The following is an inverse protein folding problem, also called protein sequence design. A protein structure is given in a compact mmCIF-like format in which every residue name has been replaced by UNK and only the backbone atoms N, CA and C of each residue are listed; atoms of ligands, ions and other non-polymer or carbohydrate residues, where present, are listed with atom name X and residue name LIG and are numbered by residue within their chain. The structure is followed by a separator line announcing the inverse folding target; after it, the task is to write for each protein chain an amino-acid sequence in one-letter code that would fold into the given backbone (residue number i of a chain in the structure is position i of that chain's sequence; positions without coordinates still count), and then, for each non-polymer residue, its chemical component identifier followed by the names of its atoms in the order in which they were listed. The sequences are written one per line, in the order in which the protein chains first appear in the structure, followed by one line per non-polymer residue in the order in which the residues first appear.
data_IF_281089346323
#
_entry.id   IF_281089346323
#
_cell.length_a   1.000
_cell.length_b   1.000
_cell.length_c   1.000
_cell.angle_alpha   90.00
_cell.angle_beta   90.00
_cell.angle_gamma   90.00
#
_symmetry.space_group_name_H-M   'P 1'
#
loop_
_entity.id
_entity.type
_entity.pdbx_description
1 polymer ?
#
# COMPACT_ATOMS: atom_id res chain seq x y z
N UNK A 1 8.99 6.87 -22.72
CA UNK A 1 8.07 6.07 -21.74
C UNK A 1 7.42 7.23 -21.36
N UNK A 2 6.03 6.98 -20.94
CA UNK A 2 5.15 7.95 -20.21
C UNK A 2 5.73 7.09 -19.02
N UNK A 3 4.61 8.45 -17.60
CA UNK A 3 5.08 7.89 -17.05
C UNK A 3 4.46 6.44 -15.87
N UNK A 4 3.34 6.14 -16.79
CA UNK A 4 2.68 4.84 -16.32
C UNK A 4 3.47 3.76 -16.63
N UNK A 5 4.34 4.37 -17.80
CA UNK A 5 5.10 2.84 -18.17
C UNK A 5 6.26 2.79 -17.57
N UNK A 6 6.88 3.99 -17.07
CA UNK A 6 7.86 3.39 -16.50
C UNK A 6 8.72 2.61 -15.11
N UNK A 7 7.06 2.86 -14.08
CA UNK A 7 7.20 1.97 -13.23
C UNK A 7 7.64 0.88 -13.39
N UNK A 8 6.58 0.29 -14.49
CA UNK A 8 6.56 -0.76 -14.67
C UNK A 8 8.20 -1.94 -15.17
N UNK A 9 8.57 -1.02 -15.93
CA UNK A 9 10.27 -1.32 -16.65
C UNK A 9 10.98 -1.23 -15.23
N UNK A 10 10.93 -0.07 -14.01
CA UNK A 10 11.63 -0.55 -12.97
C UNK A 10 11.54 -1.61 -11.91
N UNK A 11 10.66 -1.80 -12.01
CA UNK A 11 10.08 -2.59 -11.01
C UNK A 11 10.58 -4.16 -11.95
N UNK A 12 10.29 -4.46 -13.23
CA UNK A 12 10.88 -5.83 -13.92
C UNK A 12 12.39 -5.39 -13.45
N UNK A 13 12.79 -4.19 -14.17
CA UNK A 13 14.60 -4.88 -13.84
C UNK A 13 14.95 -5.06 -12.11
N UNK A 14 14.40 -4.43 -11.38
CA UNK A 14 14.55 -5.00 -9.87
C UNK A 14 14.36 -6.48 -9.83
N UNK A 15 13.01 -7.06 -10.08
CA UNK A 15 12.98 -8.30 -10.12
C UNK A 15 13.77 -9.45 -11.02
N UNK A 16 14.60 -9.04 -11.85
CA UNK A 16 15.40 -9.44 -12.76
C UNK A 16 16.51 -10.25 -11.63
N UNK A 17 17.25 -9.83 -10.78
CA UNK A 17 18.40 -9.80 -9.34
C UNK A 17 17.18 -10.64 -8.40
N UNK A 18 16.19 -11.22 -8.61
CA UNK A 18 15.50 -12.17 -7.91
C UNK A 18 15.52 -11.73 -6.33
N UNK A 19 14.94 -10.73 -5.83
CA UNK A 19 15.57 -10.29 -4.38
C UNK A 19 14.47 -11.00 -3.38
N UNK A 20 14.96 -10.87 -2.26
CA UNK A 20 14.36 -11.51 -1.05
C UNK A 20 13.63 -10.67 -0.22
N UNK A 21 13.84 -9.11 -1.15
CA UNK A 21 12.75 -7.89 -0.30
C UNK A 21 13.02 -7.10 -1.69
N UNK A 22 11.68 -6.35 -1.70
CA UNK A 22 11.59 -5.41 -2.48
C UNK A 22 10.93 -4.03 -2.05
N UNK A 23 11.74 -3.09 -2.37
CA UNK A 23 11.76 -1.69 -1.46
C UNK A 23 10.51 -0.78 -2.47
N UNK A 24 9.18 -0.08 -2.74
CA UNK A 24 8.89 0.67 -3.25
C UNK A 24 8.58 1.66 -2.91
N UNK A 25 8.65 2.33 -3.58
CA UNK A 25 8.17 4.10 -3.21
C UNK A 25 7.18 4.63 -3.92
N UNK A 26 6.12 4.53 -3.82
CA UNK A 26 4.56 5.17 -4.30
C UNK A 26 4.60 4.47 -5.65
N UNK A 27 4.72 2.93 -5.78
CA UNK A 27 3.88 2.45 -7.12
C UNK A 27 3.55 2.65 -7.93
N UNK A 28 2.11 2.80 -7.24
CA UNK A 28 0.66 2.83 -7.88
C UNK A 28 0.87 4.50 -8.34
N UNK A 29 1.76 5.35 -8.38
CA UNK A 29 1.80 7.07 -8.98
C UNK A 29 1.59 6.80 -10.30
N UNK A 30 0.61 7.58 -10.99
CA UNK A 30 0.29 7.77 -12.30
C UNK A 30 0.01 6.61 -13.11
N UNK A 31 -0.64 5.10 -12.72
CA UNK A 31 -1.31 4.60 -12.69
C UNK A 31 -2.51 4.22 -12.93
N UNK A 32 -3.21 4.12 -14.64
CA UNK A 32 -4.55 3.63 -13.88
C UNK A 32 -4.97 2.53 -13.95
N UNK A 33 -6.66 2.14 -13.73
CA UNK A 33 -7.03 1.04 -13.05
C UNK A 33 -6.62 -0.02 -13.51
N UNK A 34 -6.51 -0.47 -15.03
CA UNK A 34 -6.18 -1.38 -15.21
C UNK A 34 -4.41 -1.68 -14.96
N UNK A 35 -3.50 -0.95 -15.09
CA UNK A 35 -1.67 -0.76 -14.49
C UNK A 35 -1.62 -1.32 -13.35
N UNK A 36 -2.41 -0.48 -11.91
CA UNK A 36 -2.64 -0.79 -10.66
C UNK A 36 -3.33 -2.19 -10.50
N UNK A 37 -4.24 -2.81 -11.44
CA UNK A 37 -4.88 -3.76 -10.89
C UNK A 37 -3.65 -5.37 -11.64
N UNK A 38 -2.63 -4.67 -12.44
CA UNK A 38 -1.99 -6.07 -12.64
C UNK A 38 -0.72 -5.56 -11.92
N UNK A 39 -0.13 -4.66 -11.39
CA UNK A 39 0.86 -4.26 -10.48
C UNK A 39 0.35 -4.86 -9.00
N UNK A 40 -0.77 -4.55 -8.47
CA UNK A 40 -1.46 -5.74 -7.09
C UNK A 40 -0.93 -7.18 -7.65
N UNK A 41 -1.70 -7.79 -8.97
CA UNK A 41 -1.53 -8.96 -8.99
C UNK A 41 -0.15 -9.76 -8.66
N UNK A 42 0.97 -8.36 -9.29
CA UNK A 42 2.68 -8.97 -9.39
C UNK A 42 3.32 -8.75 -8.27
N UNK A 43 2.31 -8.11 -7.48
CA UNK A 43 2.74 -8.09 -6.11
C UNK A 43 2.47 -9.21 -5.32
N UNK A 44 1.06 -9.68 -5.11
CA UNK A 44 0.53 -10.96 -4.91
C UNK A 44 1.09 -12.09 -4.85
N UNK A 45 1.90 -12.21 -6.48
CA UNK A 45 2.66 -13.22 -6.82
C UNK A 45 3.99 -13.50 -6.49
N UNK A 46 4.72 -12.59 -6.29
CA UNK A 46 5.69 -12.40 -5.56
C UNK A 46 5.48 -12.86 -4.44
N UNK A 47 4.74 -12.39 -3.59
CA UNK A 47 4.68 -12.35 -2.14
C UNK A 47 4.04 -14.15 -1.51
N UNK A 48 3.27 -14.79 -2.70
CA UNK A 48 3.34 -16.00 -2.18
C UNK A 48 4.65 -16.54 -2.83
N UNK A 49 5.80 -16.02 -3.37
CA UNK A 49 7.60 -17.00 -3.93
C UNK A 49 8.02 -16.71 -2.65
N UNK A 50 7.62 -15.92 -1.76
CA UNK A 50 8.67 -16.23 -0.82
C UNK A 50 9.27 -14.37 -0.24
N UNK A 51 9.14 -13.51 -1.55
CA UNK A 51 9.46 -12.02 -1.37
C UNK A 51 8.70 -11.29 -1.02
N UNK A 52 9.36 -10.40 0.21
CA UNK A 52 8.74 -9.37 0.67
C UNK A 52 8.76 -8.38 0.60
N UNK A 53 7.80 -7.40 0.46
CA UNK A 53 6.97 -6.16 -0.43
C UNK A 53 7.37 -5.01 0.94
N UNK A 54 7.86 -4.34 0.51
CA UNK A 54 7.63 -2.98 1.71
C UNK A 54 7.45 -1.83 0.84
N UNK A 55 5.68 -1.30 0.80
CA UNK A 55 6.19 -0.01 0.00
C UNK A 55 5.21 0.84 1.02
N UNK A 56 5.96 2.55 0.81
CA UNK A 56 5.26 3.87 0.92
C UNK A 56 4.08 4.08 0.26
N UNK A 57 3.05 4.52 0.49
CA UNK A 57 2.05 4.97 -0.37
C UNK A 57 1.08 6.07 0.04
N UNK A 58 0.31 7.00 -0.38
CA UNK A 58 -0.42 7.59 0.30
C UNK A 58 -1.84 6.92 -0.44
N UNK A 59 -1.75 6.05 -1.43
CA UNK A 59 -2.69 5.56 -1.47
C UNK A 59 -3.94 4.50 -0.65
N UNK A 60 -4.49 4.86 0.05
CA UNK A 60 -4.76 4.41 1.75
C UNK A 60 -5.67 3.23 1.32
N UNK A 61 -6.44 3.23 0.25
CA UNK A 61 -7.46 2.32 -0.12
C UNK A 61 -6.89 0.90 -0.59
N UNK A 62 -5.77 1.31 -1.70
CA UNK A 62 -5.34 0.03 -2.31
C UNK A 62 -4.08 -0.61 -0.70
N UNK A 63 -3.63 0.43 -0.11
CA UNK A 63 -2.60 -0.35 1.11
C UNK A 63 -3.72 -1.05 1.83
N UNK A 64 -4.62 -0.73 2.07
CA UNK A 64 -5.98 -1.30 3.15
C UNK A 64 -6.30 -2.60 2.71
N UNK A 65 -6.14 -2.51 1.49
CA UNK A 65 -6.86 -3.90 0.93
C UNK A 65 -6.14 -4.72 0.00
N UNK A 66 -4.64 -4.20 0.02
CA UNK A 66 -3.55 -5.43 -0.26
C UNK A 66 -2.64 -5.76 0.03
N UNK A 67 -2.32 -4.84 1.13
CA UNK A 67 -1.38 -5.59 1.75
C UNK A 67 -1.59 -6.00 3.60
N UNK A 68 -0.89 -7.13 3.65
CA UNK A 68 -1.33 -7.83 5.18
C UNK A 68 -0.90 -7.12 6.27
N UNK A 69 -0.28 -6.07 6.39
CA UNK A 69 0.61 -5.21 7.58
C UNK A 69 0.66 -3.86 7.22
N UNK A 70 -0.41 -2.91 7.91
CA UNK A 70 0.35 -1.68 7.96
C UNK A 70 1.02 -0.76 8.61
N UNK A 71 1.78 0.33 8.40
CA UNK A 71 2.62 0.82 9.04
C UNK A 71 1.80 2.46 9.22
N UNK A 72 1.49 2.54 10.03
CA UNK A 72 0.53 4.28 9.63
C UNK A 72 1.48 5.52 10.52
N UNK A 73 1.68 6.36 9.48
CA UNK A 73 3.18 7.45 9.94
C UNK A 73 3.02 8.67 9.92
N UNK A 74 2.98 9.25 10.88
CA UNK A 74 2.82 10.73 11.08
C UNK A 74 4.14 11.42 11.61
N UNK A 75 5.06 11.83 11.00
CA UNK A 75 6.81 11.86 11.76
C UNK A 75 6.68 11.05 12.89
N UNK A 76 6.30 10.20 12.89
CA UNK A 76 6.63 8.86 14.07
C UNK A 76 5.96 7.53 13.44
N UNK A 77 5.90 6.17 13.78
CA UNK A 77 4.72 5.41 14.02
C UNK A 77 3.78 5.80 15.07
N UNK A 78 2.60 5.61 14.47
CA UNK A 78 1.46 6.01 15.53
C UNK A 78 0.40 4.42 15.00
N UNK A 79 1.16 3.61 14.47
CA UNK A 79 0.46 2.32 14.62
C UNK A 79 1.29 1.25 13.40
N UNK A 80 1.06 0.10 14.01
CA UNK A 80 1.88 -1.24 13.18
C UNK A 80 1.43 -2.53 13.46
N UNK A 81 0.31 -2.95 12.59
CA UNK A 81 -0.58 -3.89 12.58
C UNK A 81 -0.95 -4.77 11.44
N UNK A 82 -1.58 -5.85 11.40
CA UNK A 82 -2.21 -6.23 10.74
C UNK A 82 -3.50 -5.59 9.78
N UNK A 83 -2.92 -5.52 8.50
CA UNK A 83 -4.77 -4.61 7.66
C UNK A 83 -6.01 -5.12 8.73
N UNK A 84 -6.57 -5.86 8.65
CA UNK A 84 -7.45 -6.76 9.34
C UNK A 84 -7.96 -6.11 10.94
N UNK A 85 -6.69 -6.09 11.75
CA UNK A 85 -7.21 -4.86 12.71
C UNK A 85 -7.17 -3.49 12.56
N UNK A 86 -6.33 -3.11 12.16
CA UNK A 86 -6.35 -1.60 11.86
C UNK A 86 -7.57 -1.22 10.82
N UNK A 87 -8.21 -2.05 10.37
CA UNK A 87 -9.28 -1.68 9.78
C UNK A 87 -10.48 -1.44 10.42
N UNK A 88 -10.28 -1.85 11.64
CA UNK A 88 -11.35 -2.20 12.86
C UNK A 88 -11.35 -0.97 13.84
N UNK A 89 -10.53 -0.25 13.57
CA UNK A 89 -9.88 0.88 15.18
C UNK A 89 -9.96 1.82 13.99
N UNK A 90 -10.43 3.22 14.45
CA UNK A 90 -10.81 4.27 13.96
C UNK A 90 -9.44 5.76 15.01
N UNK A 91 -8.99 5.14 16.19
CA UNK A 91 -7.95 6.25 16.48
C UNK A 91 -6.70 6.08 15.53
N UNK A 92 -5.76 4.94 15.53
CA UNK A 92 -4.64 5.23 14.81
C UNK A 92 -5.19 5.92 13.73
N UNK A 93 -6.24 6.05 13.04
CA UNK A 93 -6.52 6.81 11.75
C UNK A 93 -6.40 8.23 11.91
N UNK A 94 -7.25 8.36 12.57
CA UNK A 94 -7.76 10.05 13.16
C UNK A 94 -6.37 10.41 13.57
N UNK A 95 -5.82 9.91 13.99
CA UNK A 95 -4.14 10.86 14.62
C UNK A 95 -3.26 10.87 13.64
N UNK A 96 -3.35 10.05 12.62
CA UNK A 96 -2.09 9.60 11.25
C UNK A 96 -2.69 10.81 10.35
N UNK A 97 -3.85 10.75 9.95
CA UNK A 97 -4.14 11.98 8.63
C UNK A 97 -5.23 12.75 9.44
N UNK A 98 -4.95 13.07 10.88
CA UNK A 98 -6.23 14.36 10.91
C UNK A 98 -7.46 14.43 10.92
N UNK A 99 -8.27 13.38 10.64
CA UNK A 99 -9.87 13.11 10.04
C UNK A 99 -9.94 12.31 11.12
N UNK A 100 -11.66 13.22 11.15
CA UNK A 100 -12.70 12.69 11.89
C UNK A 100 -13.06 11.53 11.93
N UNK A 101 -13.61 10.62 13.26
CA UNK A 101 -13.82 9.07 13.76
C UNK A 101 -15.33 8.69 12.41
N UNK A 102 -16.23 9.47 12.09
CA UNK A 102 -17.03 9.49 11.10
C UNK A 102 -16.67 10.10 9.84
N UNK A 103 -15.37 10.18 9.15
CA UNK A 103 -14.99 11.39 7.98
C UNK A 103 -14.96 9.97 6.81
N UNK A 104 -15.92 10.83 6.11
CA UNK A 104 -16.31 9.91 4.69
C UNK A 104 -15.30 9.16 4.06
N UNK A 105 -13.60 9.70 4.45
CA UNK A 105 -12.31 9.13 3.93
C UNK A 105 -12.19 8.04 4.40
N UNK A 106 -12.36 7.47 6.23
CA UNK A 106 -12.35 6.76 6.77
C UNK A 106 -13.24 5.67 6.07
N UNK A 107 -14.41 5.64 5.41
CA UNK A 107 -15.60 4.39 5.25
C UNK A 107 -15.01 4.65 4.27
N UNK A 108 -14.55 5.44 2.86
CA UNK A 108 -14.07 4.68 1.95
C UNK A 108 -12.69 4.08 1.20
N UNK A 109 -11.88 4.17 2.66
CA UNK A 109 -11.25 3.11 2.95
C UNK A 109 -11.33 1.88 3.58
N UNK A 110 -12.62 1.65 4.34
CA UNK A 110 -13.60 0.60 5.18
C UNK A 110 -12.85 0.55 6.19
N UNK A 111 -12.73 1.81 7.18
CA UNK A 111 -12.70 1.33 8.51
C UNK A 111 -13.47 1.31 8.99
N UNK A 112 -13.57 0.62 10.23
CA UNK A 112 -15.07 0.25 10.96
C UNK A 112 -14.51 0.36 12.26
N UNK A 113 -15.52 1.10 13.46
CA UNK A 113 -15.20 0.94 14.49
C UNK A 113 -15.60 0.10 15.22
#
# INVERSE_FOLDING_TARGET
LSGGQRQPVLIARALATQPHVLLLDEPFTGLDAPNTESLLELFEELSHRGTSIIMSTHNLSEAAHSCHRLILFNGTVVADDSASTLLHQTDPWTKTFGVRAGSPLLSAIGVTA
#
